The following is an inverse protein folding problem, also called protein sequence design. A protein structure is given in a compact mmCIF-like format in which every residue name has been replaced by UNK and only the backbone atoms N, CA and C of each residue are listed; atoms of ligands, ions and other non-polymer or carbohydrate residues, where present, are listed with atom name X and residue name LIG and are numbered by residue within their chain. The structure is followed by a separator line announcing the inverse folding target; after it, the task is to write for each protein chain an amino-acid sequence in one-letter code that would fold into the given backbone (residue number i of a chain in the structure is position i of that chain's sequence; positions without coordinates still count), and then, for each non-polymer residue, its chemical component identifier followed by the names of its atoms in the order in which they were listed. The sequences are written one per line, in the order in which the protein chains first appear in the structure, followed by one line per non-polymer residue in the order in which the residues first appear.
data_IF_172534497294
#
_entry.id   IF_172534497294
#
_cell.length_a   1.000
_cell.length_b   1.000
_cell.length_c   1.000
_cell.angle_alpha   90.00
_cell.angle_beta   90.00
_cell.angle_gamma   90.00
#
_symmetry.space_group_name_H-M   'P 1'
#
loop_
_entity.id
_entity.type
_entity.pdbx_description
1 polymer ?
#
# COMPACT_ATOMS: atom_id res chain seq x y z
N UNK A 1 -20.97 33.98 -18.20
CA UNK A 1 -20.70 32.46 -18.67
C UNK A 1 -20.84 31.75 -17.02
N UNK A 2 -22.38 30.96 -17.05
CA UNK A 2 -22.26 30.49 -16.57
C UNK A 2 -21.97 28.71 -16.49
N UNK A 3 -21.10 28.46 -15.32
CA UNK A 3 -20.70 27.41 -14.67
C UNK A 3 -21.63 26.01 -14.68
N UNK A 4 -21.85 25.83 -15.57
CA UNK A 4 -22.52 24.56 -15.26
C UNK A 4 -21.74 23.13 -14.32
N UNK A 5 -22.50 22.94 -13.44
CA UNK A 5 -22.09 21.41 -12.97
C UNK A 5 -22.25 20.34 -13.69
N UNK A 6 -21.90 19.50 -13.47
CA UNK A 6 -22.52 17.89 -14.16
C UNK A 6 -23.38 17.37 -12.81
N UNK A 7 -24.44 17.31 -13.25
CA UNK A 7 -25.61 16.74 -12.75
C UNK A 7 -25.32 15.14 -13.06
N UNK A 8 -25.03 14.46 -12.08
CA UNK A 8 -24.77 12.96 -12.42
C UNK A 8 -26.37 11.92 -12.39
N UNK A 9 -26.53 11.74 -13.87
CA UNK A 9 -27.75 11.28 -13.87
C UNK A 9 -27.69 9.49 -13.71
N UNK A 10 -28.10 9.01 -12.32
CA UNK A 10 -28.61 7.74 -12.57
C UNK A 10 -29.90 7.53 -13.34
N UNK A 11 -30.02 7.21 -14.01
CA UNK A 11 -31.35 6.18 -14.57
C UNK A 11 -31.49 4.59 -14.60
N UNK A 12 -31.98 4.59 -13.39
CA UNK A 12 -32.55 3.29 -13.16
C UNK A 12 -33.94 3.70 -12.80
N UNK A 13 -35.09 3.06 -13.38
CA UNK A 13 -36.66 3.41 -13.18
C UNK A 13 -37.18 3.21 -11.82
N UNK A 14 -36.60 4.16 -11.02
CA UNK A 14 -37.97 3.73 -10.06
C UNK A 14 -38.94 3.92 -9.93
N UNK A 15 -39.57 2.58 -10.38
CA UNK A 15 -40.75 1.93 -10.05
C UNK A 15 -42.10 2.60 -8.60
N UNK A 16 -43.04 3.22 -8.75
CA UNK A 16 -43.72 3.90 -7.82
C UNK A 16 -43.21 2.91 -6.86
N UNK A 17 -42.50 2.82 -5.47
CA UNK A 17 -42.64 2.64 -4.53
C UNK A 17 -43.48 3.04 -3.00
N UNK A 18 -44.45 2.94 -2.53
CA UNK A 18 -45.08 3.22 -1.63
C UNK A 18 -44.37 3.42 -0.62
N UNK A 19 -44.63 4.64 0.62
CA UNK A 19 -43.74 4.66 1.29
C UNK A 19 -44.65 3.81 2.61
N UNK A 20 -43.56 2.63 3.30
CA UNK A 20 -43.54 2.25 3.93
C UNK A 20 -42.66 2.03 4.96
N UNK A 21 -42.63 3.28 6.70
CA UNK A 21 -41.70 2.54 7.47
C UNK A 21 -41.54 1.57 7.90
N UNK A 22 -39.83 1.51 7.61
CA UNK A 22 -39.76 0.07 8.40
C UNK A 22 -38.40 -0.07 6.87
N UNK A 23 -37.14 0.17 6.86
CA UNK A 23 -35.86 -0.33 6.97
C UNK A 23 -35.81 -0.18 5.02
N UNK A 24 -35.38 0.14 4.45
CA UNK A 24 -35.04 0.13 3.33
C UNK A 24 -33.85 -0.90 2.84
N UNK A 25 -34.88 -1.71 2.46
CA UNK A 25 -33.40 -2.94 1.82
C UNK A 25 -33.82 -2.67 0.69
N UNK A 26 -32.16 -2.36 0.41
CA UNK A 26 -31.72 -2.39 -1.14
C UNK A 26 -31.10 -3.23 -1.18
N UNK A 27 -32.71 -4.20 -1.90
CA UNK A 27 -32.70 -5.13 -3.04
C UNK A 27 -32.12 -4.70 -4.19
N UNK A 28 -30.53 -4.98 -4.89
CA UNK A 28 -30.02 -4.70 -5.76
C UNK A 28 -30.37 -5.71 -6.40
N UNK A 29 -31.62 -5.53 -7.74
CA UNK A 29 -32.60 -6.83 -8.50
C UNK A 29 -31.64 -7.45 -9.35
N UNK A 30 -30.60 -6.77 -9.85
CA UNK A 30 -29.41 -7.32 -10.87
C UNK A 30 -28.08 -7.25 -10.47
N UNK A 31 -27.25 -8.48 -11.07
CA UNK A 31 -25.39 -8.50 -10.85
C UNK A 31 -25.34 -7.26 -11.18
N UNK A 32 -24.88 -6.77 -10.19
CA UNK A 32 -24.44 -5.50 -10.31
C UNK A 32 -22.71 -6.11 -10.46
N UNK A 33 -22.01 -5.78 -11.23
CA UNK A 33 -20.56 -6.19 -11.30
C UNK A 33 -19.68 -5.34 -10.34
N UNK A 34 -18.66 -5.43 -10.14
CA UNK A 34 -17.69 -4.55 -9.23
C UNK A 34 -18.11 -2.64 -9.51
N UNK A 35 -18.67 -2.54 -8.31
CA UNK A 35 -18.80 -0.95 -8.47
C UNK A 35 -17.47 -0.61 -7.60
N UNK A 36 -16.73 0.60 -8.55
CA UNK A 36 -15.70 0.92 -7.80
C UNK A 36 -16.01 2.86 -7.47
N UNK A 37 -16.23 3.19 -6.02
CA UNK A 37 -16.70 4.30 -5.88
C UNK A 37 -15.91 5.36 -5.90
N UNK A 38 -15.94 6.24 -5.58
CA UNK A 38 -15.61 7.92 -5.88
C UNK A 38 -13.99 7.88 -5.10
N UNK A 39 -14.42 6.92 -3.64
CA UNK A 39 -12.81 6.99 -2.64
C UNK A 39 -12.38 5.60 -3.12
N UNK A 40 -12.30 4.45 -4.31
CA UNK A 40 -11.71 3.99 -4.95
C UNK A 40 -12.16 2.28 -4.44
N UNK A 41 -13.25 2.66 -3.21
CA UNK A 41 -13.53 1.47 -2.75
C UNK A 41 -14.44 0.52 -3.73
N UNK A 42 -14.16 -1.07 -3.50
CA UNK A 42 -14.86 -1.55 -4.31
C UNK A 42 -15.56 -2.26 -3.48
N UNK A 43 -16.79 -1.91 -4.05
CA UNK A 43 -17.90 -2.31 -3.52
C UNK A 43 -18.84 -3.73 -4.15
N UNK A 44 -18.24 -4.92 -3.98
CA UNK A 44 -18.98 -6.38 -4.61
C UNK A 44 -20.74 -6.34 -4.05
N UNK A 45 -21.86 -6.30 -4.54
CA UNK A 45 -22.77 -6.72 -4.09
C UNK A 45 -23.28 -8.50 -4.88
N UNK A 46 -23.35 -9.35 -3.95
CA UNK A 46 -24.14 -10.41 -4.11
C UNK A 46 -25.19 -10.82 -3.32
N UNK A 47 -25.91 -11.60 -3.44
CA UNK A 47 -27.48 -12.39 -2.93
C UNK A 47 -27.04 -12.02 -1.50
N UNK A 48 -27.42 -11.06 -1.05
CA UNK A 48 -27.82 -10.40 0.52
C UNK A 48 -26.61 -10.36 1.08
N UNK A 49 -25.44 -9.70 0.24
CA UNK A 49 -23.93 -9.20 1.16
C UNK A 49 -23.61 -8.20 0.21
N UNK A 50 -22.97 -6.95 0.85
CA UNK A 50 -21.85 -6.19 0.68
C UNK A 50 -20.65 -6.00 1.15
N UNK A 51 -20.06 -6.73 -0.03
CA UNK A 51 -18.33 -6.44 0.75
C UNK A 51 -17.77 -4.92 0.23
N UNK A 52 -17.35 -4.46 1.39
CA UNK A 52 -16.87 -3.36 0.29
C UNK A 52 -14.89 -3.44 1.22
N UNK A 53 -14.40 -3.40 0.16
CA UNK A 53 -12.65 -3.73 0.14
C UNK A 53 -12.02 -1.86 -0.04
N UNK A 54 -11.57 -1.42 0.75
CA UNK A 54 -10.96 -0.13 0.77
C UNK A 54 -9.35 -0.10 0.72
N UNK A 55 -8.69 0.34 -0.14
CA UNK A 55 -7.44 0.43 -0.25
C UNK A 55 -6.65 1.06 1.57
N UNK A 56 -5.68 0.42 1.81
CA UNK A 56 -5.17 1.45 3.19
C UNK A 56 -5.21 3.00 2.84
N UNK A 57 -5.63 3.42 4.11
CA UNK A 57 -4.96 4.74 3.50
C UNK A 57 -3.63 4.88 3.69
N UNK A 58 -2.89 5.59 2.99
CA UNK A 58 -1.46 6.22 2.54
C UNK A 58 -0.52 4.97 1.79
N UNK A 59 -1.49 4.19 1.29
CA UNK A 59 -0.58 3.07 0.11
C UNK A 59 -0.46 3.64 -1.13
N UNK A 60 0.13 5.25 -1.25
CA UNK A 60 -0.18 5.39 -2.70
C UNK A 60 0.60 4.85 -4.44
N UNK A 61 1.13 3.50 -3.59
CA UNK A 61 1.90 2.92 -4.77
C UNK A 61 0.62 1.48 -5.09
N UNK A 62 -0.12 1.50 -4.39
CA UNK A 62 -1.24 0.63 -4.28
C UNK A 62 -0.94 -0.94 -3.92
N UNK A 63 0.22 -1.14 -3.48
CA UNK A 63 1.04 -2.53 -3.11
C UNK A 63 0.27 -3.52 -1.77
N UNK A 64 -0.61 -2.53 -1.25
CA UNK A 64 -1.26 -3.19 -0.04
C UNK A 64 -0.26 -2.56 1.34
N UNK A 65 0.57 -2.03 1.15
CA UNK A 65 1.37 -1.83 2.14
C UNK A 65 1.39 -0.25 2.23
N UNK A 66 1.79 0.18 3.56
CA UNK A 66 2.37 1.73 3.91
C UNK A 66 4.05 1.59 4.53
N UNK A 67 4.59 2.48 3.83
CA UNK A 67 5.91 2.46 3.44
C UNK A 67 6.41 3.35 3.02
N UNK A 68 7.78 3.61 2.91
CA UNK A 68 9.04 4.37 2.40
C UNK A 68 8.68 4.68 0.85
N UNK A 69 8.11 3.19 0.34
CA UNK A 69 7.72 3.49 -1.42
C UNK A 69 6.55 4.48 -1.85
N UNK A 70 5.62 4.32 -0.79
CA UNK A 70 4.56 5.47 -0.74
C UNK A 70 4.86 6.76 -0.76
N UNK A 71 5.82 7.24 -0.23
CA UNK A 71 6.08 8.69 -0.09
C UNK A 71 6.46 9.01 -1.71
N UNK A 72 7.55 9.24 -2.42
CA UNK A 72 7.37 9.38 -3.65
C UNK A 72 6.40 9.59 -4.32
N UNK A 73 5.43 8.86 -4.52
CA UNK A 73 4.30 8.26 -5.25
C UNK A 73 3.41 9.90 -4.12
N UNK A 74 3.35 9.68 -2.80
CA UNK A 74 2.52 10.72 -2.25
C UNK A 74 2.88 12.55 -2.44
N UNK A 75 4.29 12.16 -2.82
CA UNK A 75 4.54 13.49 -3.16
C UNK A 75 4.39 14.26 -4.62
N UNK A 76 4.04 13.03 -5.73
CA UNK A 76 3.83 13.34 -7.18
C UNK A 76 2.60 13.48 -7.02
N UNK A 77 1.19 12.65 -6.47
CA UNK A 77 -0.06 12.94 -5.94
C UNK A 77 0.07 14.78 -5.63
N UNK A 78 0.42 14.98 -4.39
CA UNK A 78 0.15 16.82 -4.38
C UNK A 78 0.45 17.40 -5.37
N UNK A 79 2.06 17.25 -5.99
CA UNK A 79 2.11 18.00 -7.18
C UNK A 79 1.94 18.36 -8.24
N UNK A 80 1.22 16.53 -8.93
CA UNK A 80 1.06 16.39 -10.11
C UNK A 80 -0.33 15.35 -10.10
N UNK A 81 -1.41 15.51 -9.67
CA UNK A 81 -2.34 14.66 -9.37
C UNK A 81 -2.55 13.92 -10.58
N UNK A 82 -2.92 14.46 -12.12
CA UNK A 82 -2.84 13.58 -13.32
C UNK A 82 -1.50 13.05 -13.57
N UNK A 83 -0.83 13.71 -13.32
CA UNK A 83 0.58 12.60 -13.76
C UNK A 83 0.46 11.28 -12.97
N UNK A 84 0.15 11.64 -11.35
CA UNK A 84 -0.47 10.47 -10.43
C UNK A 84 -1.19 9.47 -10.98
N UNK A 85 -2.56 9.98 -11.16
CA UNK A 85 -3.52 9.17 -11.56
C UNK A 85 -2.63 8.17 -12.92
N UNK A 86 -2.63 9.11 -13.65
CA UNK A 86 -1.82 7.92 -15.14
C UNK A 86 -0.75 7.31 -14.52
N UNK A 87 0.14 7.80 -13.75
CA UNK A 87 1.58 6.40 -14.19
C UNK A 87 0.96 5.43 -12.76
N UNK A 88 0.65 5.59 -11.81
CA UNK A 88 0.16 4.79 -10.36
C UNK A 88 -0.96 4.67 -10.22
N UNK A 89 -2.05 5.81 -10.18
CA UNK A 89 -3.35 5.41 -9.49
C UNK A 89 -4.23 4.44 -10.15
N UNK A 90 -4.13 4.80 -11.91
CA UNK A 90 -5.02 4.15 -13.01
C UNK A 90 -4.03 2.65 -13.06
N UNK A 91 -3.04 2.24 -13.10
CA UNK A 91 -2.44 1.23 -13.43
C UNK A 91 -2.53 0.22 -12.07
N UNK A 92 -2.52 0.98 -10.75
CA UNK A 92 -2.80 0.31 -9.52
C UNK A 92 -4.42 0.24 -8.93
N UNK A 93 -4.78 0.53 -9.65
CA UNK A 93 -6.36 0.59 -9.23
C UNK A 93 -6.58 0.95 -8.37
N UNK A 94 -5.81 2.12 -7.51
CA UNK A 94 -6.36 3.15 -6.43
C UNK A 94 -7.15 4.75 -6.98
N UNK A 95 -7.59 5.33 -6.32
CA UNK A 95 -8.09 6.09 -6.24
C UNK A 95 -7.69 7.38 -5.04
N UNK A 96 -6.87 8.76 -5.97
CA UNK A 96 -6.31 9.65 -4.99
C UNK A 96 -6.75 10.02 -3.32
N UNK A 97 -8.51 10.13 -4.10
CA UNK A 97 -8.89 10.56 -2.46
C UNK A 97 -9.30 8.93 -1.89
N UNK A 98 -9.55 8.03 -2.09
CA UNK A 98 -9.37 6.77 -1.14
C UNK A 98 -8.14 6.50 -0.45
N UNK A 99 -6.90 6.67 -1.40
CA UNK A 99 -5.91 6.63 -0.50
C UNK A 99 -5.17 7.71 0.25
N UNK A 100 -5.43 9.24 -0.19
CA UNK A 100 -5.00 10.20 0.12
C UNK A 100 -5.49 11.26 1.51
N UNK A 101 -6.92 11.37 1.12
CA UNK A 101 -8.11 12.03 1.49
C UNK A 101 -7.95 11.05 3.69
N UNK A 102 -6.82 11.09 4.32
CA UNK A 102 -6.30 10.66 5.36
C UNK A 102 -7.10 11.36 7.06
N UNK A 103 -7.40 12.78 6.37
CA UNK A 103 -7.78 13.35 7.51
C UNK A 103 -9.20 13.63 7.25
N UNK A 104 -9.86 12.72 6.39
CA UNK A 104 -11.29 12.52 6.18
C UNK A 104 -12.13 14.19 5.54
N UNK A 105 -11.48 14.82 4.80
CA UNK A 105 -12.06 16.28 5.07
C UNK A 105 -12.65 16.23 3.41
N UNK A 106 -12.75 15.48 2.95
CA UNK A 106 -13.24 15.28 1.17
C UNK A 106 -12.72 15.76 0.32
N UNK A 107 -11.18 16.05 0.31
CA UNK A 107 -10.12 16.70 -0.07
C UNK A 107 -9.01 16.29 -0.18
N UNK A 108 -7.60 15.66 -1.15
CA UNK A 108 -6.50 15.35 -0.73
C UNK A 108 -5.85 16.55 -1.16
N UNK A 109 -5.09 17.29 -0.32
CA UNK A 109 -3.90 18.53 -0.41
C UNK A 109 -3.12 18.16 1.31
N UNK A 110 -2.61 19.76 1.13
CA UNK A 110 -1.70 19.40 2.22
C UNK A 110 -1.88 19.45 3.80
N UNK A 111 -3.37 19.79 4.00
CA UNK A 111 -3.50 19.13 5.42
C UNK A 111 -3.62 17.47 5.88
N UNK A 112 -3.42 16.86 4.45
CA UNK A 112 -3.28 14.75 4.38
C UNK A 112 -1.79 14.68 4.89
N UNK A 113 -0.49 15.65 4.88
CA UNK A 113 0.84 15.35 5.42
C UNK A 113 0.73 14.65 6.60
N UNK A 114 -0.10 15.09 7.40
CA UNK A 114 0.52 14.84 8.81
C UNK A 114 -0.26 13.49 9.55
N UNK A 115 -1.07 13.05 8.78
CA UNK A 115 -2.09 12.06 8.78
C UNK A 115 -1.35 11.06 8.02
N UNK A 116 -0.72 11.35 7.13
CA UNK A 116 -0.16 10.61 5.62
C UNK A 116 1.24 9.94 6.66
N UNK A 117 1.93 10.68 7.26
CA UNK A 117 3.26 10.99 8.19
C UNK A 117 2.93 9.58 9.03
N UNK A 118 1.84 10.04 9.46
CA UNK A 118 1.74 9.26 10.96
C UNK A 118 1.30 7.70 10.40
N UNK A 119 0.35 7.69 9.38
CA UNK A 119 0.30 6.06 9.08
C UNK A 119 1.50 5.72 7.96
N UNK A 120 2.03 5.95 7.56
CA UNK A 120 4.00 5.70 6.98
C UNK A 120 4.55 4.93 8.41
N UNK A 121 4.81 5.88 8.90
CA UNK A 121 5.79 5.70 10.35
C UNK A 121 4.93 4.88 11.36
N UNK A 122 3.52 4.36 11.39
CA UNK A 122 3.26 3.92 12.30
C UNK A 122 3.74 2.14 12.42
N UNK A 123 4.57 2.31 13.10
CA UNK A 123 4.38 0.59 13.61
C UNK A 123 3.74 0.09 14.46
N UNK A 124 2.97 -1.01 13.71
CA UNK A 124 1.72 -1.69 14.26
C UNK A 124 0.84 -1.05 14.83
N UNK A 125 -0.41 -1.53 14.14
CA UNK A 125 -0.77 -2.65 12.93
C UNK A 125 -0.43 -2.51 11.80
N UNK A 126 0.19 -1.17 11.24
CA UNK A 126 -0.13 -0.73 10.10
C UNK A 126 1.04 -0.97 9.03
N UNK A 127 1.72 -2.08 9.55
CA UNK A 127 3.11 -2.46 8.67
C UNK A 127 2.47 -3.55 7.48
N UNK A 128 2.82 -3.15 6.09
CA UNK A 128 2.65 -4.09 5.07
C UNK A 128 2.77 -6.08 5.63
N UNK A 129 1.58 -7.07 5.66
CA UNK A 129 1.70 -8.04 5.64
C UNK A 129 2.84 -8.77 5.25
N UNK A 130 3.84 -9.09 6.15
CA UNK A 130 4.93 -9.80 5.99
C UNK A 130 5.17 -11.63 6.39
N UNK A 131 6.46 -12.11 6.47
CA UNK A 131 5.91 -13.33 7.37
C UNK A 131 6.07 -13.16 8.34
N UNK A 132 5.63 -14.15 9.04
CA UNK A 132 5.11 -14.12 10.39
C UNK A 132 6.21 -15.45 11.15
N UNK A 133 6.68 -15.71 11.99
CA UNK A 133 7.34 -16.92 12.69
C UNK A 133 7.02 -17.71 13.93
N UNK A 134 5.82 -18.08 13.43
CA UNK A 134 5.46 -18.80 15.10
C UNK A 134 6.18 -19.33 15.66
N UNK A 135 6.02 -19.92 17.22
CA UNK A 135 6.66 -20.02 18.30
C UNK A 135 6.20 -21.73 17.96
N UNK A 136 5.46 -22.69 17.24
CA UNK A 136 5.28 -23.48 16.72
C UNK A 136 5.91 -24.05 15.52
N UNK A 137 6.39 -23.35 14.92
CA UNK A 137 7.20 -23.82 14.02
C UNK A 137 6.23 -23.52 12.53
N UNK A 138 4.68 -22.67 13.01
CA UNK A 138 4.28 -22.10 11.59
C UNK A 138 4.72 -20.62 10.85
N UNK A 139 4.55 -20.37 9.45
CA UNK A 139 4.63 -19.16 8.89
C UNK A 139 2.92 -18.70 8.75
N UNK A 140 2.88 -17.48 9.01
CA UNK A 140 2.05 -16.85 8.11
C UNK A 140 2.01 -15.81 7.98
N UNK A 141 1.89 -14.45 6.89
CA UNK A 141 1.57 -13.44 6.41
C UNK A 141 1.00 -12.63 7.02
N UNK A 142 0.94 -12.08 7.85
CA UNK A 142 0.42 -10.99 8.84
C UNK A 142 0.56 -9.79 9.33
N UNK A 143 0.14 -9.13 9.77
CA UNK A 143 1.01 -7.70 10.09
C UNK A 143 2.04 -7.80 10.95
N UNK A 144 3.18 -7.11 10.96
CA UNK A 144 3.90 -6.91 12.27
C UNK A 144 3.24 -7.26 13.49
N UNK A 145 2.26 -6.63 13.90
CA UNK A 145 1.61 -6.12 15.25
C UNK A 145 0.65 -7.69 15.67
N UNK A 146 0.11 -7.97 14.85
CA UNK A 146 -0.47 -9.51 14.99
C UNK A 146 0.70 -10.86 15.09
N UNK A 147 1.86 -10.49 14.06
CA UNK A 147 2.81 -11.43 14.48
C UNK A 147 3.29 -11.50 15.85
N UNK A 148 4.14 -10.29 16.47
CA UNK A 148 4.21 -10.28 18.02
C UNK A 148 3.27 -10.86 18.76
N UNK A 149 1.80 -9.84 18.45
CA UNK A 149 0.95 -10.79 19.84
C UNK A 149 0.71 -11.95 19.42
N UNK A 150 0.63 -12.92 18.63
CA UNK A 150 0.96 -14.05 18.80
C UNK A 150 2.33 -14.69 19.20
N UNK A 151 3.01 -13.86 19.42
CA UNK A 151 4.19 -14.37 20.11
C UNK A 151 5.57 -14.83 18.71
N UNK A 152 4.98 -14.85 18.07
CA UNK A 152 6.12 -14.77 16.87
C UNK A 152 7.12 -13.67 16.69
N UNK A 153 7.84 -14.14 15.47
CA UNK A 153 9.11 -13.24 14.83
C UNK A 153 8.75 -12.37 13.69
N UNK A 154 8.17 -11.58 13.11
CA UNK A 154 8.78 -11.09 12.25
C UNK A 154 9.52 -11.01 11.18
N UNK A 155 9.58 -11.12 9.96
CA UNK A 155 10.08 -10.78 8.99
C UNK A 155 10.29 -9.71 8.16
N UNK A 156 11.68 -9.30 7.46
CA UNK A 156 12.00 -8.35 6.64
C UNK A 156 10.54 -7.88 5.87
N UNK A 157 10.45 -5.95 5.67
CA UNK A 157 9.38 -5.79 4.53
C UNK A 157 9.54 -6.65 3.16
N UNK A 158 8.08 -7.01 3.09
CA UNK A 158 7.86 -7.89 1.63
C UNK A 158 8.49 -9.31 1.73
N UNK A 159 8.82 -9.75 3.37
CA UNK A 159 8.99 -11.50 2.72
C UNK A 159 7.49 -11.98 2.93
N UNK A 160 8.10 -13.10 2.55
CA UNK A 160 6.66 -14.34 2.75
C UNK A 160 6.86 -15.27 3.02
N UNK A 161 6.17 -16.46 3.17
CA UNK A 161 6.37 -17.59 4.02
C UNK A 161 6.83 -18.49 2.71
N UNK A 162 8.43 -18.79 3.14
CA UNK A 162 8.82 -20.06 2.28
C UNK A 162 8.39 -21.22 2.42
N UNK A 163 7.84 -22.18 1.52
CA UNK A 163 7.26 -23.52 2.11
C UNK A 163 6.77 -23.62 3.59
N UNK A 164 5.71 -22.64 4.19
CA UNK A 164 5.43 -23.06 5.11
C UNK A 164 5.89 -22.91 6.72
N UNK A 165 7.41 -23.21 6.84
CA UNK A 165 8.26 -22.50 8.23
C UNK A 165 9.15 -21.18 7.22
N UNK A 166 9.08 -20.86 8.74
CA UNK A 166 10.04 -19.58 8.99
C UNK A 166 11.71 -20.80 9.21
N UNK A 167 12.36 -21.03 8.40
CA UNK A 167 13.70 -21.44 8.31
C UNK A 167 14.18 -20.86 9.51
N UNK A 168 14.03 -22.44 10.32
CA UNK A 168 14.97 -22.13 11.70
C UNK A 168 16.25 -21.24 12.34
N UNK A 169 17.14 -21.45 10.40
CA UNK A 169 18.23 -20.77 10.90
C UNK A 169 18.37 -19.30 10.92
N UNK A 170 17.13 -18.76 10.62
CA UNK A 170 17.07 -17.29 10.93
C UNK A 170 17.01 -16.74 12.64
N UNK A 171 16.14 -18.03 13.63
CA UNK A 171 16.22 -17.75 14.73
C UNK A 171 17.46 -17.96 15.91
N UNK A 172 18.11 -18.29 15.41
CA UNK A 172 19.66 -18.70 15.85
C UNK A 172 20.11 -16.94 15.63
N UNK A 173 19.98 -15.82 15.65
CA UNK A 173 20.95 -15.53 16.46
C UNK A 173 21.86 -15.68 17.71
N UNK A 174 23.21 -16.03 17.46
CA UNK A 174 24.04 -16.33 18.52
C UNK A 174 24.27 -17.79 18.50
N UNK A 175 24.75 -18.76 17.50
CA UNK A 175 26.26 -19.33 17.53
C UNK A 175 26.31 -19.66 16.68
N UNK A 176 27.43 -18.96 15.97
CA UNK A 176 28.50 -19.72 14.76
C UNK A 176 29.42 -18.76 14.22
N UNK A 177 30.29 -17.54 15.26
CA UNK A 177 31.05 -16.48 15.11
C UNK A 177 32.56 -16.93 14.78
N UNK A 178 32.37 -18.05 14.60
CA UNK A 178 34.03 -18.93 13.91
C UNK A 178 33.93 -19.87 12.36
N UNK A 179 32.90 -19.74 11.42
CA UNK A 179 33.24 -19.99 10.11
C UNK A 179 33.58 -18.68 9.95
N UNK A 180 35.10 -18.47 10.10
CA UNK A 180 35.61 -17.81 9.29
C UNK A 180 36.48 -18.07 7.66
N UNK A 181 35.53 -17.85 6.98
CA UNK A 181 35.89 -18.25 5.88
C UNK A 181 36.54 -16.83 5.27
N UNK A 182 37.26 -16.79 5.26
CA UNK A 182 38.34 -15.65 4.67
C UNK A 182 38.32 -16.08 2.95
N UNK A 183 37.97 -16.02 2.19
CA UNK A 183 38.01 -15.99 0.50
C UNK A 183 39.29 -14.53 0.71
N UNK A 184 40.31 -15.17 0.55
CA UNK A 184 41.23 -14.09 0.44
C UNK A 184 40.90 -13.73 -1.33
N UNK A 185 40.23 -12.65 -1.23
CA UNK A 185 39.62 -11.34 -1.70
C UNK A 185 41.27 -10.90 -1.94
N UNK A 186 42.33 -11.56 -3.20
CA UNK A 186 43.33 -10.68 -3.37
C UNK A 186 43.03 -8.81 -3.48
N UNK A 187 43.59 -8.40 -3.44
CA UNK A 187 43.83 -6.78 -4.24
C UNK A 187 43.08 -6.45 -5.17
N UNK A 188 42.03 -6.22 -4.93
CA UNK A 188 41.36 -5.05 -5.77
C UNK A 188 41.42 -3.20 -5.33
N UNK A 189 42.38 -3.17 -5.20
CA UNK A 189 42.28 -1.67 -5.03
C UNK A 189 42.21 -0.87 -5.93
N UNK A 190 41.79 -1.31 -7.36
CA UNK A 190 42.07 -0.96 -8.81
C UNK A 190 40.46 -0.11 -9.30
N UNK A 191 39.54 -1.00 -8.69
CA UNK A 191 38.07 -0.84 -9.60
C UNK A 191 37.19 0.32 -8.65
N UNK A 192 37.60 0.71 -7.17
CA UNK A 192 37.14 1.69 -6.42
C UNK A 192 37.21 3.29 -7.23
N UNK A 193 38.36 3.01 -7.69
CA UNK A 193 38.81 4.27 -8.44
C UNK A 193 38.31 4.67 -9.39
N UNK A 194 37.52 3.69 -10.63
CA UNK A 194 37.15 3.96 -11.36
C UNK A 194 35.42 4.17 -11.93
N UNK A 195 35.04 3.70 -10.91
CA UNK A 195 33.68 4.01 -9.99
C UNK A 195 33.72 5.42 -9.29
N UNK A 196 34.68 6.07 -8.56
CA UNK A 196 34.74 7.45 -8.42
C UNK A 196 34.99 8.44 -9.55
N UNK A 197 35.85 8.29 -10.78
CA UNK A 197 36.29 8.76 -11.70
C UNK A 197 34.77 9.07 -12.97
N UNK A 198 33.84 7.91 -12.83
CA UNK A 198 32.34 8.05 -13.42
C UNK A 198 31.52 8.99 -12.64
N UNK A 199 31.57 8.91 -11.35
CA UNK A 199 30.71 10.13 -11.03
C UNK A 199 31.09 11.06 -10.83
N UNK A 200 32.42 11.85 -10.76
CA UNK A 200 33.44 12.71 -10.90
C UNK A 200 32.70 13.41 -12.47
N UNK A 201 32.62 12.64 -13.46
CA UNK A 201 32.41 13.00 -15.01
C UNK A 201 31.18 13.19 -15.27
N UNK A 202 30.37 12.44 -14.43
CA UNK A 202 28.46 12.73 -14.53
C UNK A 202 28.41 13.99 -13.88
N UNK A 203 29.06 14.52 -12.78
CA UNK A 203 28.57 15.64 -12.24
C UNK A 203 28.77 16.98 -13.12
N UNK A 204 29.91 16.96 -13.80
CA UNK A 204 30.45 17.95 -14.95
C UNK A 204 29.51 17.92 -16.10
N UNK A 205 28.90 17.12 -16.55
CA UNK A 205 27.94 17.11 -17.43
C UNK A 205 26.23 17.41 -17.08
N UNK A 206 26.34 17.52 -15.76
CA UNK A 206 24.72 18.22 -15.33
C UNK A 206 25.10 19.59 -14.89
N UNK A 207 26.18 20.05 -14.87
CA UNK A 207 26.40 21.88 -13.91
C UNK A 207 26.19 22.96 -15.05
N UNK A 208 25.14 22.93 -15.97
CA UNK A 208 24.51 24.14 -16.87
C UNK A 208 23.53 23.87 -16.76
#
# INVERSE_FOLDING_TARGET
MSHVTPELRWWAPLGNVAPHAGGANLKQSSRSGPAIDLDGSVVVANEGYVFVVRPPLADFTGDGCRNNFDVNAFVLALMDPASWHATIGTPGGVNLLGVGDCNNDGVFDNFDIDCFVDLVLCGNPCGCPRACCLPEGGCAVISPGECTAQGGQPGGSGDTCVQGYCDELLMLGEIESEAQFVVDIGEAEDEWTAFWETITWLRAQFAE
#
